data_IF_665352903344
#
_entry.id   IF_665352903344
#
_cell.length_a   1.000
_cell.length_b   1.000
_cell.length_c   1.000
_cell.angle_alpha   90.00
_cell.angle_beta   90.00
_cell.angle_gamma   90.00
#
_symmetry.space_group_name_H-M   'P 1'
#
loop_
_entity.id
_entity.type
_entity.pdbx_description
1 polymer ?
#
# COMPACT_ATOMS: atom_id res chain seq x y z
N UNK A 1 -4.00 9.15 8.11
CA UNK A 1 -4.45 8.35 7.38
C UNK A 1 -3.46 6.88 7.33
N UNK A 2 -3.03 5.85 7.53
CA UNK A 2 -2.43 4.73 7.89
C UNK A 2 -3.02 4.02 6.31
N UNK A 3 -2.18 3.97 5.10
CA UNK A 3 -2.60 2.97 3.95
C UNK A 3 -1.77 2.05 4.13
N UNK A 4 -2.05 0.97 3.08
CA UNK A 4 -1.24 -0.16 2.53
C UNK A 4 -1.49 -0.61 1.22
N UNK A 5 -0.49 -0.80 0.53
CA UNK A 5 -0.77 -0.73 -1.24
C UNK A 5 0.19 -2.49 -0.99
N UNK A 6 -0.89 -3.21 -1.49
CA UNK A 6 -0.57 -4.51 -2.27
C UNK A 6 0.57 -4.81 -3.63
N UNK A 7 1.44 -4.97 -3.44
CA UNK A 7 2.43 -5.47 -4.36
C UNK A 7 2.49 -6.64 -5.13
N UNK A 8 1.72 -6.90 -6.41
CA UNK A 8 1.93 -7.90 -7.17
C UNK A 8 3.16 -7.98 -8.25
N UNK A 9 3.59 -9.18 -8.10
CA UNK A 9 4.31 -9.56 -9.16
C UNK A 9 4.01 -8.85 -10.91
N UNK A 10 4.54 -7.96 -11.39
CA UNK A 10 4.34 -7.59 -12.73
C UNK A 10 3.28 -6.50 -12.84
N UNK A 11 2.82 -6.21 -11.35
CA UNK A 11 1.68 -4.96 -11.54
C UNK A 11 2.81 -3.31 -11.23
N UNK A 12 2.49 -2.74 -12.14
CA UNK A 12 3.30 -1.80 -12.78
C UNK A 12 2.95 -0.01 -12.08
N UNK A 13 1.76 -0.06 -11.55
CA UNK A 13 1.38 1.01 -10.88
C UNK A 13 1.22 1.40 -9.04
N UNK A 14 1.90 0.21 -8.40
CA UNK A 14 1.78 -0.24 -6.89
C UNK A 14 2.68 1.14 -6.30
N UNK A 15 3.75 1.44 -6.86
CA UNK A 15 4.76 2.41 -6.72
C UNK A 15 4.04 3.64 -6.77
N UNK A 16 3.09 4.21 -7.89
CA UNK A 16 2.78 5.37 -8.54
C UNK A 16 1.41 5.37 -7.54
N UNK A 17 0.83 4.82 -6.88
CA UNK A 17 0.11 4.72 -5.88
C UNK A 17 -0.15 4.94 -4.48
N UNK A 18 1.24 4.44 -4.13
CA UNK A 18 2.23 4.53 -2.91
C UNK A 18 2.67 5.86 -3.31
N UNK A 19 2.93 6.32 -3.92
CA UNK A 19 3.66 8.06 -4.19
C UNK A 19 2.70 8.94 -3.92
N UNK A 20 1.57 8.80 -4.71
CA UNK A 20 0.39 9.56 -5.21
C UNK A 20 -0.46 9.59 -3.69
N UNK A 21 -0.54 8.65 -2.34
CA UNK A 21 -1.08 8.31 -1.30
C UNK A 21 -0.21 9.19 0.10
N UNK A 22 1.16 9.01 -0.20
CA UNK A 22 2.41 9.87 0.18
C UNK A 22 2.25 11.16 0.26
N UNK A 23 2.21 11.63 -0.79
CA UNK A 23 1.82 13.32 -1.75
C UNK A 23 0.61 13.48 -0.69
N UNK A 24 -0.52 12.76 -0.80
CA UNK A 24 -1.70 13.06 0.14
C UNK A 24 -1.32 13.18 1.82
N UNK A 25 -0.48 12.73 1.97
CA UNK A 25 -0.39 12.69 3.51
C UNK A 25 -0.67 11.33 4.18
N UNK A 26 -0.78 10.40 3.68
CA UNK A 26 -0.77 9.03 4.35
C UNK A 26 0.51 8.37 4.53
N UNK A 27 0.45 7.61 5.41
CA UNK A 27 1.21 6.90 6.06
C UNK A 27 1.20 5.59 5.24
N UNK A 28 2.41 5.09 4.65
CA UNK A 28 2.13 3.96 3.45
C UNK A 28 3.53 2.82 3.52
N UNK A 29 2.54 1.99 4.31
CA UNK A 29 3.21 0.34 3.98
C UNK A 29 3.14 -0.09 2.53
N UNK A 30 3.93 -0.98 2.05
CA UNK A 30 4.42 -1.74 0.78
C UNK A 30 4.25 -3.32 1.66
N UNK A 31 3.36 -3.96 0.87
CA UNK A 31 3.11 -5.47 1.29
C UNK A 31 2.89 -6.31 0.12
N UNK A 32 3.65 -7.36 0.47
CA UNK A 32 4.33 -8.47 -0.87
C UNK A 32 2.42 -9.18 -0.83
N UNK A 33 1.98 -9.50 -1.68
CA UNK A 33 0.73 -10.30 -2.24
C UNK A 33 0.81 -11.38 -1.40
N UNK A 34 1.44 -12.09 -1.16
CA UNK A 34 1.59 -13.45 -0.08
C UNK A 34 2.04 -12.88 1.49
N UNK A 35 2.16 -12.29 1.47
CA UNK A 35 2.22 -11.67 3.00
C UNK A 35 1.01 -12.02 3.84
N UNK A 36 0.92 -12.88 4.82
CA UNK A 36 -0.28 -13.23 5.05
C UNK A 36 -1.06 -12.33 6.93
N UNK A 37 -0.51 -11.22 6.73
CA UNK A 37 -0.62 -10.28 8.04
C UNK A 37 -0.79 -8.58 7.10
N UNK A 38 -1.60 -8.32 7.85
CA UNK A 38 -1.67 -6.48 7.48
C UNK A 38 -1.04 -6.06 8.61
N UNK A 39 -0.51 -4.76 8.34
CA UNK A 39 -0.47 -3.80 9.63
C UNK A 39 -1.84 -3.21 10.56
N UNK A 40 -1.70 -3.23 11.43
CA UNK A 40 -3.14 -2.82 12.27
C UNK A 40 -3.21 -1.66 12.49
N UNK A 41 -4.66 -1.21 12.38
CA UNK A 41 -5.04 0.59 11.90
C UNK A 41 -4.96 1.06 10.75
N UNK A 42 -4.99 0.14 9.84
CA UNK A 42 -5.28 0.78 8.00
C UNK A 42 -6.40 1.29 7.97
N UNK A 43 -6.27 2.19 7.80
CA UNK A 43 -8.03 2.69 7.23
C UNK A 43 -7.95 2.67 5.51
N UNK A 44 -7.17 2.13 4.89
CA UNK A 44 -7.41 2.14 3.62
C UNK A 44 -6.08 1.08 2.97
N UNK A 45 -6.63 0.72 1.57
CA UNK A 45 -5.78 -0.79 0.97
C UNK A 45 -6.36 -0.65 -0.47
N UNK A 46 -4.96 -0.28 -1.20
CA UNK A 46 -4.79 -0.19 -2.45
C UNK A 46 -4.21 -1.69 -2.77
N UNK A 47 -4.79 -2.16 -3.99
CA UNK A 47 -4.31 -3.40 -4.53
C UNK A 47 -3.86 -2.15 -6.15
#
# INVERSE_FOLDING_TARGET
MKAAVIVYPGANCDRDLAEALRAAGAQVSMIWHKDTQLPEGLDLVGL
#
